data_IF_754963301670
#
_entry.id   IF_754963301670
#
_cell.length_a   1.000
_cell.length_b   1.000
_cell.length_c   1.000
_cell.angle_alpha   90.00
_cell.angle_beta   90.00
_cell.angle_gamma   90.00
#
_symmetry.space_group_name_H-M   'P 1'
#
loop_
_entity.id
_entity.type
_entity.pdbx_description
1 polymer ?
#
# COMPACT_ATOMS: atom_id res chain seq x y z
N UNK A 1 -26.28 -45.62 -33.97
CA UNK A 1 -26.61 -46.51 -32.58
C UNK A 1 -26.69 -45.32 -31.66
N UNK A 2 -26.76 -44.97 -30.87
CA UNK A 2 -27.30 -43.69 -29.66
C UNK A 2 -26.92 -44.17 -28.00
N UNK A 3 -26.10 -43.54 -27.10
CA UNK A 3 -26.03 -43.54 -26.03
C UNK A 3 -24.88 -42.68 -25.41
N UNK A 4 -25.91 -41.00 -25.30
CA UNK A 4 -26.37 -41.20 -23.69
C UNK A 4 -25.71 -41.24 -22.46
N UNK A 5 -25.48 -39.97 -21.39
CA UNK A 5 -24.71 -40.44 -20.07
C UNK A 5 -24.15 -39.27 -19.55
N UNK A 6 -24.20 -38.22 -18.55
CA UNK A 6 -24.96 -38.64 -17.50
C UNK A 6 -24.34 -37.55 -16.91
N UNK A 7 -25.55 -36.01 -16.58
CA UNK A 7 -25.26 -35.40 -15.87
C UNK A 7 -25.61 -35.94 -14.30
N UNK A 8 -24.43 -35.03 -13.42
CA UNK A 8 -24.64 -35.43 -11.88
C UNK A 8 -23.68 -34.59 -11.38
N UNK A 9 -23.76 -33.04 -11.39
CA UNK A 9 -24.56 -32.97 -9.94
C UNK A 9 -23.91 -33.16 -8.56
N UNK A 10 -23.49 -31.95 -7.58
CA UNK A 10 -23.12 -32.65 -5.87
C UNK A 10 -21.63 -31.89 -5.98
N UNK A 11 -21.33 -30.77 -5.73
CA UNK A 11 -21.42 -30.71 -4.04
C UNK A 11 -20.95 -28.74 -4.14
N UNK A 12 -22.26 -28.02 -3.70
CA UNK A 12 -22.25 -27.00 -3.37
C UNK A 12 -21.86 -27.24 -1.61
N UNK A 13 -20.91 -26.77 -0.89
CA UNK A 13 -20.52 -26.97 0.08
C UNK A 13 -19.55 -26.05 0.28
N UNK A 14 -20.37 -24.57 0.31
CA UNK A 14 -20.44 -23.68 1.51
C UNK A 14 -19.35 -24.05 3.24
N UNK A 15 -18.04 -23.56 2.55
CA UNK A 15 -17.63 -22.95 3.77
C UNK A 15 -17.46 -21.75 3.83
N UNK A 16 -18.34 -20.99 4.59
CA UNK A 16 -17.73 -19.59 4.94
C UNK A 16 -17.51 -19.66 6.12
N UNK A 17 -16.43 -19.64 6.08
CA UNK A 17 -15.48 -19.38 7.50
C UNK A 17 -15.37 -17.83 8.20
N UNK A 18 -16.05 -17.39 8.84
CA UNK A 18 -16.40 -15.92 9.25
C UNK A 18 -14.94 -15.55 10.02
N UNK A 19 -14.87 -14.07 8.72
CA UNK A 19 -14.40 -12.99 9.45
C UNK A 19 -14.20 -13.17 10.74
N UNK A 20 -13.83 -12.60 11.50
CA UNK A 20 -13.85 -12.50 12.93
C UNK A 20 -13.34 -11.24 13.60
N UNK A 21 -14.02 -10.82 12.39
CA UNK A 21 -14.15 -8.67 12.48
C UNK A 21 -13.70 -8.35 14.37
N UNK A 22 -12.63 -7.95 14.99
CA UNK A 22 -12.74 -7.53 16.35
C UNK A 22 -13.87 -6.23 16.48
N UNK A 23 -14.55 -6.23 17.02
CA UNK A 23 -15.52 -5.25 17.59
C UNK A 23 -14.76 -3.74 17.95
N UNK A 24 -14.85 -3.19 16.93
CA UNK A 24 -15.05 -1.15 17.33
C UNK A 24 -15.64 -1.08 18.51
N UNK A 25 -15.63 -0.99 20.04
CA UNK A 25 -16.45 -0.18 20.96
C UNK A 25 -17.28 1.05 20.67
N UNK A 26 -18.02 1.58 20.28
CA UNK A 26 -18.70 2.77 20.35
C UNK A 26 -17.98 3.90 21.46
N UNK A 27 -17.23 5.16 21.14
CA UNK A 27 -17.16 5.49 22.06
C UNK A 27 -17.58 5.88 23.45
N UNK A 28 -17.51 6.05 24.75
CA UNK A 28 -18.20 6.34 25.58
C UNK A 28 -17.41 8.21 25.77
N UNK A 29 -18.96 8.65 25.55
CA UNK A 29 -18.74 10.03 26.36
C UNK A 29 -18.35 10.46 28.01
N UNK A 30 -17.74 10.84 28.09
CA UNK A 30 -16.84 11.12 29.69
C UNK A 30 -16.43 12.37 29.68
N UNK A 31 -16.51 13.29 30.22
CA UNK A 31 -16.56 14.36 30.54
C UNK A 31 -14.81 14.33 31.47
N UNK A 32 -14.23 15.15 31.39
CA UNK A 32 -13.08 15.98 32.20
C UNK A 32 -12.14 16.69 30.97
N UNK A 33 -12.96 17.98 31.31
CA UNK A 33 -11.89 18.87 30.46
C UNK A 33 -10.45 20.04 32.24
N UNK A 34 -9.57 19.31 32.22
CA UNK A 34 -8.69 20.23 33.35
C UNK A 34 -8.68 21.38 32.50
N UNK A 35 -9.32 22.49 33.36
CA UNK A 35 -8.25 23.88 32.71
C UNK A 35 -7.49 23.99 34.00
N UNK A 36 -6.34 23.73 32.63
CA UNK A 36 -5.19 24.24 33.32
C UNK A 36 -4.42 25.40 31.74
N UNK A 37 -3.20 26.20 31.95
CA UNK A 37 -3.49 27.24 31.98
C UNK A 37 -3.14 28.17 30.55
N UNK A 38 -2.88 29.46 31.02
CA UNK A 38 -2.58 30.39 29.63
C UNK A 38 -1.96 29.88 29.10
N UNK A 39 -1.43 30.29 27.87
CA UNK A 39 -0.56 30.57 26.86
C UNK A 39 0.98 31.06 27.48
N UNK A 40 1.95 29.56 27.59
CA UNK A 40 2.82 29.86 27.68
C UNK A 40 3.64 30.69 26.80
N UNK A 41 4.63 31.07 26.32
CA UNK A 41 5.75 31.39 25.35
C UNK A 41 5.78 30.51 24.44
N UNK A 42 5.65 30.12 23.52
CA UNK A 42 6.44 29.56 22.42
C UNK A 42 7.50 30.29 22.08
N UNK A 43 8.77 28.73 22.40
CA UNK A 43 10.02 29.50 22.04
C UNK A 43 10.37 29.29 20.21
N UNK A 44 10.67 30.28 20.17
CA UNK A 44 11.37 30.10 18.49
C UNK A 44 12.20 29.41 18.34
N UNK A 45 12.04 28.39 18.32
CA UNK A 45 13.16 27.08 17.98
C UNK A 45 12.43 25.93 17.24
N UNK A 46 11.27 25.51 16.60
CA UNK A 46 11.29 24.59 15.78
C UNK A 46 12.47 23.74 15.04
N UNK A 47 13.60 22.60 15.16
CA UNK A 47 14.66 22.63 14.14
C UNK A 47 13.92 22.17 13.43
N UNK A 48 14.38 23.00 11.97
CA UNK A 48 14.03 22.53 10.90
C UNK A 48 14.07 21.12 10.69
N UNK A 49 13.03 20.53 10.21
CA UNK A 49 12.74 19.06 9.95
C UNK A 49 13.58 18.76 9.44
N UNK A 50 14.17 17.45 9.21
CA UNK A 50 15.61 16.75 8.61
C UNK A 50 14.90 16.76 6.87
N UNK A 51 15.47 17.58 6.38
CA UNK A 51 15.44 17.20 4.67
C UNK A 51 15.14 16.25 4.54
N UNK A 52 13.84 15.83 3.45
CA UNK A 52 13.27 14.91 3.32
C UNK A 52 14.66 13.55 3.30
N UNK A 53 13.97 12.12 2.86
CA UNK A 53 14.83 10.96 3.01
C UNK A 53 16.18 11.10 1.79
N UNK A 54 17.33 10.95 2.96
CA UNK A 54 18.17 10.92 1.81
C UNK A 54 18.59 10.13 0.55
N UNK A 55 19.31 10.24 -0.91
CA UNK A 55 19.17 9.68 -2.15
C UNK A 55 18.71 8.00 -1.56
N UNK A 56 19.96 7.76 -0.69
CA UNK A 56 19.71 5.85 -0.31
C UNK A 56 18.28 5.39 0.35
N UNK A 57 17.66 6.14 0.87
CA UNK A 57 16.62 5.96 1.30
C UNK A 57 15.46 5.93 0.52
N UNK A 58 15.86 6.81 -0.43
CA UNK A 58 14.48 7.22 -1.66
C UNK A 58 14.95 5.81 -2.39
N UNK A 59 16.03 5.14 -2.32
CA UNK A 59 16.23 3.84 -3.54
C UNK A 59 16.28 2.96 -2.62
N UNK A 60 15.87 3.14 -1.20
CA UNK A 60 15.07 1.66 -0.69
C UNK A 60 13.61 1.62 -0.73
N UNK A 61 12.94 2.88 -0.45
CA UNK A 61 11.59 2.92 -1.03
C UNK A 61 11.44 2.47 -2.50
N UNK A 62 11.97 2.94 -3.17
CA UNK A 62 11.87 2.63 -4.79
C UNK A 62 11.92 1.21 -4.64
N UNK A 63 13.20 0.46 -4.12
CA UNK A 63 12.77 -1.23 -4.17
C UNK A 63 12.02 -2.02 -3.49
N UNK A 64 11.27 -1.23 -2.58
CA UNK A 64 10.26 -1.76 -1.44
C UNK A 64 8.64 -1.67 -2.58
N UNK A 65 8.74 -0.70 -3.14
CA UNK A 65 7.50 -0.33 -4.01
C UNK A 65 7.70 -1.79 -5.03
N UNK A 66 8.47 -2.16 -5.87
CA UNK A 66 9.19 -2.64 -7.38
C UNK A 66 8.06 -4.35 -6.40
N UNK A 67 9.04 -4.76 -5.09
CA UNK A 67 8.98 -6.03 -4.75
C UNK A 67 7.73 -6.05 -3.96
N UNK A 68 7.00 -5.09 -3.92
CA UNK A 68 5.09 -4.95 -3.20
C UNK A 68 4.78 -5.49 -4.65
N UNK A 69 4.94 -4.52 -5.73
CA UNK A 69 4.47 -4.93 -7.05
C UNK A 69 4.18 -6.00 -7.51
N UNK A 70 5.54 -6.81 -7.54
CA UNK A 70 5.56 -8.39 -7.68
C UNK A 70 4.52 -9.18 -6.96
N UNK A 71 4.74 -8.80 -5.43
CA UNK A 71 4.00 -9.61 -4.79
C UNK A 71 2.50 -9.40 -4.73
N UNK A 72 1.83 -8.45 -5.45
CA UNK A 72 0.48 -8.41 -5.61
C UNK A 72 0.11 -8.84 -7.14
N UNK A 73 1.12 -8.90 -7.88
CA UNK A 73 1.02 -9.26 -9.03
C UNK A 73 1.15 -10.96 -9.32
N UNK A 74 1.62 -11.41 -8.27
CA UNK A 74 1.45 -13.26 -7.74
C UNK A 74 0.43 -13.45 -6.87
N UNK A 75 -0.26 -12.33 -6.31
CA UNK A 75 -1.49 -12.96 -5.49
C UNK A 75 -2.47 -12.70 -6.79
N UNK A 76 -2.66 -11.64 -7.71
CA UNK A 76 -2.99 -11.90 -8.52
C UNK A 76 -3.35 -12.90 -9.48
N UNK A 77 -2.00 -13.80 -9.34
CA UNK A 77 -2.26 -14.87 -10.68
C UNK A 77 -2.78 -15.89 -9.88
N UNK A 78 -3.35 -16.01 -8.74
CA UNK A 78 -4.07 -17.39 -7.42
C UNK A 78 -4.97 -16.81 -7.16
N UNK A 79 -5.97 -15.63 -7.64
CA UNK A 79 -7.12 -15.27 -7.25
C UNK A 79 -8.18 -15.74 -8.08
N UNK A 80 -9.13 -16.27 -7.63
CA UNK A 80 -10.34 -17.00 -8.36
C UNK A 80 -11.59 -16.21 -8.92
N UNK A 81 -11.41 -15.16 -8.22
CA UNK A 81 -11.99 -13.61 -8.51
C UNK A 81 -11.53 -12.55 -9.27
N UNK A 82 -11.93 -12.92 -10.75
CA UNK A 82 -11.27 -12.02 -11.41
C UNK A 82 -11.51 -10.24 -11.41
N UNK A 83 -12.23 -9.80 -10.29
CA UNK A 83 -12.09 -8.39 -9.69
C UNK A 83 -11.40 -8.05 -8.92
N UNK A 84 -11.03 -9.17 -8.30
CA UNK A 84 -10.41 -8.86 -6.91
C UNK A 84 -8.49 -9.06 -7.97
N UNK A 85 -8.50 -9.76 -8.83
CA UNK A 85 -7.51 -10.04 -9.50
C UNK A 85 -6.95 -8.50 -10.78
N UNK A 86 -8.10 -7.64 -11.34
CA UNK A 86 -7.57 -6.81 -11.81
C UNK A 86 -7.58 -5.66 -10.42
N UNK A 87 -8.17 -5.89 -9.54
CA UNK A 87 -7.70 -4.60 -8.76
C UNK A 87 -5.91 -4.50 -8.23
N UNK A 88 -6.12 -6.31 -8.10
CA UNK A 88 -4.53 -6.23 -7.51
C UNK A 88 -3.55 -5.85 -8.68
N UNK A 89 -3.80 -6.11 -9.61
CA UNK A 89 -3.02 -5.52 -11.14
C UNK A 89 -2.78 -3.99 -10.94
N UNK A 90 -3.82 -3.50 -11.08
CA UNK A 90 -3.55 -2.04 -10.68
C UNK A 90 -2.67 -1.68 -9.99
N UNK A 91 -3.26 -1.77 -8.92
CA UNK A 91 -1.85 -1.84 -7.73
C UNK A 91 -0.73 -2.10 -8.43
N UNK A 92 -0.73 -2.64 -8.56
CA UNK A 92 0.93 -3.29 -8.85
C UNK A 92 1.78 -2.55 -9.80
N UNK A 93 0.62 -2.18 -10.97
CA UNK A 93 1.19 -1.43 -11.73
C UNK A 93 1.12 0.39 -11.16
N UNK A 94 0.58 0.67 -10.33
CA UNK A 94 0.90 2.05 -9.72
C UNK A 94 1.78 2.14 -8.71
N UNK A 95 2.38 1.03 -7.61
CA UNK A 95 3.85 0.59 -7.64
C UNK A 95 4.49 0.78 -8.60
N UNK A 96 4.77 -0.44 -9.63
CA UNK A 96 6.06 -0.10 -10.46
C UNK A 96 5.91 1.63 -10.85
N UNK A 97 4.81 2.58 -11.35
CA UNK A 97 5.14 3.42 -11.78
C UNK A 97 5.54 4.73 -10.64
N UNK A 98 5.30 4.39 -9.29
CA UNK A 98 5.97 4.80 -8.04
C UNK A 98 7.11 4.80 -7.71
N UNK A 99 7.85 3.75 -7.82
CA UNK A 99 8.83 3.14 -8.46
C UNK A 99 9.84 3.96 -9.31
N UNK A 100 9.28 3.68 -10.71
CA UNK A 100 9.93 4.13 -11.97
C UNK A 100 10.02 6.35 -11.42
N UNK A 101 9.06 6.64 -11.24
CA UNK A 101 9.12 7.97 -11.20
C UNK A 101 9.96 8.67 -9.48
N UNK A 102 10.11 7.85 -8.98
CA UNK A 102 11.58 7.91 -7.92
C UNK A 102 12.89 8.04 -8.28
N UNK A 103 13.15 6.85 -9.04
CA UNK A 103 14.23 6.35 -9.87
C UNK A 103 14.82 7.57 -10.82
N UNK A 104 13.44 8.35 -11.50
CA UNK A 104 14.10 8.99 -12.51
C UNK A 104 14.37 10.48 -11.97
N UNK A 105 13.17 10.42 -10.65
CA UNK A 105 13.71 11.94 -9.64
C UNK A 105 15.26 11.57 -9.47
N UNK A 106 15.43 10.89 -9.05
CA UNK A 106 16.96 10.48 -8.40
C UNK A 106 17.91 10.54 -9.38
N UNK A 107 17.78 9.83 -10.38
CA UNK A 107 19.16 10.12 -12.06
C UNK A 107 18.83 11.75 -11.87
N UNK A 108 17.97 12.42 -12.40
CA UNK A 108 17.97 13.40 -12.46
C UNK A 108 18.67 14.60 -11.40
N UNK A 109 18.80 14.33 -10.18
CA UNK A 109 19.42 14.77 -9.06
C UNK A 109 21.10 14.62 -8.88
N UNK A 110 21.16 13.30 -9.37
CA UNK A 110 22.56 12.90 -9.24
C UNK A 110 23.73 12.87 -10.64
N UNK A 111 22.80 13.01 -11.82
CA UNK A 111 24.04 13.58 -12.89
C UNK A 111 24.72 14.59 -12.28
N UNK A 112 26.16 14.36 -12.42
CA UNK A 112 26.97 15.68 -12.56
C UNK A 112 26.63 16.44 -13.74
N UNK A 113 26.92 17.80 -13.96
CA UNK A 113 26.98 18.39 -14.93
C UNK A 113 27.86 18.24 -15.77
N UNK A 114 27.57 17.33 -17.01
CA UNK A 114 28.75 16.92 -17.93
C UNK A 114 29.11 18.49 -18.53
N UNK A 115 29.57 19.14 -18.22
CA UNK A 115 30.74 20.20 -18.74
C UNK A 115 31.22 19.56 -20.12
N UNK A 116 31.43 20.19 -21.04
CA UNK A 116 31.55 19.58 -22.30
C UNK A 116 32.81 19.10 -22.57
N UNK A 117 33.15 18.26 -23.50
CA UNK A 117 34.40 18.67 -24.32
C UNK A 117 34.05 18.71 -25.42
#
# INVERSE_FOLDING_TARGET
MTTRGSTDDGDRLRRCGAVRSPAVTPAACGDRVPLVPARADRPAGVPPRPAGPGVIEQLRQAAVYVETAAVLERRAGRADNPALAALLRERADVRRRTAERLRATLTGRTAPPVEGI
#
